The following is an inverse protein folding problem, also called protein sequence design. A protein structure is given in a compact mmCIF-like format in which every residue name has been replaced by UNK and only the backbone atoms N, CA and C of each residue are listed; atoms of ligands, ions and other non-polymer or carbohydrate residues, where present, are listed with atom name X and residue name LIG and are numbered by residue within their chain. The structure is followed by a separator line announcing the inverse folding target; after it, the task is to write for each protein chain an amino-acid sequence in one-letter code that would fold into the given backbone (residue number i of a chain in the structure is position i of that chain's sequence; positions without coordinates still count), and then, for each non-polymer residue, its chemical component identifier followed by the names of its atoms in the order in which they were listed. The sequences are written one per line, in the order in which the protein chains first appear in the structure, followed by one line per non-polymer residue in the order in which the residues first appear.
data_IF_320770109502
#
_entry.id   IF_320770109502
#
_cell.length_a   1.000
_cell.length_b   1.000
_cell.length_c   1.000
_cell.angle_alpha   90.00
_cell.angle_beta   90.00
_cell.angle_gamma   90.00
#
_symmetry.space_group_name_H-M   'P 1'
#
loop_
_entity.id
_entity.type
_entity.pdbx_description
1 polymer ?
#
# COMPACT_ATOMS: atom_id res chain seq x y z
N UNK A 1 35.94 -34.56 -28.43
CA UNK A 1 35.24 -33.70 -28.16
C UNK A 1 35.41 -32.58 -28.81
N UNK A 2 33.86 -32.19 -29.50
CA UNK A 2 33.70 -31.34 -30.67
C UNK A 2 33.06 -29.87 -29.88
N UNK A 3 34.03 -28.74 -30.30
CA UNK A 3 33.91 -27.25 -29.61
C UNK A 3 32.13 -27.73 -29.63
N UNK A 4 31.42 -26.57 -29.30
CA UNK A 4 29.84 -26.15 -28.86
C UNK A 4 29.93 -24.79 -30.02
N UNK A 5 28.87 -24.67 -31.09
CA UNK A 5 28.98 -23.77 -31.47
C UNK A 5 28.27 -23.03 -30.67
N UNK A 6 29.12 -21.81 -30.83
CA UNK A 6 28.30 -20.46 -30.35
C UNK A 6 27.23 -20.52 -31.08
N UNK A 7 25.87 -19.81 -31.20
CA UNK A 7 25.11 -19.50 -31.73
C UNK A 7 25.22 -17.78 -31.60
N UNK A 8 25.76 -17.16 -32.57
CA UNK A 8 25.74 -16.07 -33.15
C UNK A 8 24.07 -15.39 -32.91
N UNK A 9 23.52 -14.59 -31.48
CA UNK A 9 22.34 -14.28 -31.58
C UNK A 9 22.11 -13.03 -32.66
N UNK A 10 21.75 -13.06 -33.91
CA UNK A 10 21.47 -12.43 -34.73
C UNK A 10 21.06 -10.91 -34.17
N UNK A 11 21.70 -9.86 -34.25
CA UNK A 11 21.70 -8.59 -34.11
C UNK A 11 20.59 -7.78 -34.69
N UNK A 12 19.88 -8.13 -35.89
CA UNK A 12 19.10 -7.62 -36.96
C UNK A 12 17.47 -8.01 -36.08
N UNK A 13 17.76 -9.07 -35.28
CA UNK A 13 15.92 -9.07 -34.18
C UNK A 13 16.32 -8.13 -33.33
N UNK A 14 17.35 -7.36 -32.70
CA UNK A 14 17.64 -6.59 -31.77
C UNK A 14 17.26 -5.14 -31.57
N UNK A 15 17.11 -4.71 -33.10
CA UNK A 15 16.81 -3.16 -34.12
C UNK A 15 15.04 -2.84 -34.64
N UNK A 16 14.30 -4.21 -34.73
CA UNK A 16 13.28 -4.09 -34.54
C UNK A 16 12.07 -4.03 -33.51
N UNK A 17 12.74 -4.39 -32.40
CA UNK A 17 11.88 -4.09 -31.29
C UNK A 17 12.12 -2.41 -30.27
N UNK A 18 11.65 -1.54 -30.65
CA UNK A 18 11.43 0.33 -30.02
C UNK A 18 10.50 -0.41 -29.03
N UNK A 19 11.25 0.24 -27.99
CA UNK A 19 10.67 0.10 -26.33
C UNK A 19 9.43 0.58 -26.56
N UNK A 20 8.45 0.36 -25.98
CA UNK A 20 6.77 1.16 -26.19
C UNK A 20 7.68 2.60 -25.42
N UNK A 21 6.75 3.79 -25.78
CA UNK A 21 7.38 4.73 -25.20
C UNK A 21 6.14 5.55 -24.87
N UNK A 22 5.74 6.58 -24.03
CA UNK A 22 4.99 7.34 -23.23
C UNK A 22 3.99 6.48 -23.06
N UNK A 23 2.61 6.46 -23.30
CA UNK A 23 1.41 5.96 -22.50
C UNK A 23 1.58 4.55 -22.68
N UNK A 24 2.20 4.17 -23.76
CA UNK A 24 2.16 2.95 -24.51
C UNK A 24 2.52 1.64 -23.73
N UNK A 25 3.29 1.84 -22.65
CA UNK A 25 3.80 0.94 -21.58
C UNK A 25 2.52 0.85 -20.58
N UNK A 26 1.57 1.83 -20.61
CA UNK A 26 1.11 1.22 -19.63
C UNK A 26 -0.48 -0.13 -19.88
N UNK A 27 -0.88 -0.78 -19.00
CA UNK A 27 -1.72 -1.13 -18.85
C UNK A 27 -3.47 -0.43 -19.29
N UNK A 28 -3.63 -1.12 -20.78
CA UNK A 28 -4.65 -0.14 -21.59
C UNK A 28 -5.75 -0.66 -21.44
N UNK A 29 -6.21 -1.41 -20.43
CA UNK A 29 -7.90 -1.70 -20.21
C UNK A 29 -7.64 -0.63 -18.80
N UNK A 30 -7.14 -0.22 -18.18
CA UNK A 30 -6.83 0.82 -17.22
C UNK A 30 -6.00 2.08 -17.00
N UNK A 31 -6.25 2.56 -18.14
CA UNK A 31 -5.02 3.83 -18.85
C UNK A 31 -5.24 5.00 -17.88
N UNK A 32 -5.68 5.37 -17.15
CA UNK A 32 -6.02 6.30 -15.92
C UNK A 32 -5.75 5.75 -14.39
N UNK A 33 -5.54 4.53 -14.34
CA UNK A 33 -5.08 4.19 -12.98
C UNK A 33 -4.31 5.16 -12.15
N UNK A 34 -3.75 5.25 -11.11
CA UNK A 34 -2.73 5.91 -10.35
C UNK A 34 -2.93 5.10 -8.90
N UNK A 35 -1.62 4.91 -8.44
CA UNK A 35 -1.09 3.96 -7.34
C UNK A 35 -1.09 4.43 -6.26
N UNK A 36 -0.95 4.18 -5.06
CA UNK A 36 -0.34 4.06 -3.65
C UNK A 36 0.45 3.02 -3.50
N UNK A 37 1.56 2.78 -3.19
CA UNK A 37 2.60 2.03 -3.65
C UNK A 37 3.36 2.05 -1.85
N UNK A 38 3.37 0.75 -1.49
CA UNK A 38 4.10 0.30 -0.05
C UNK A 38 5.95 0.20 -0.46
N UNK A 39 6.35 1.23 -0.10
CA UNK A 39 7.72 1.44 0.07
C UNK A 39 8.82 2.22 0.59
N UNK A 40 7.95 3.67 1.17
CA UNK A 40 8.62 4.66 2.43
C UNK A 40 9.09 4.00 3.43
N UNK A 41 10.53 4.81 3.80
CA UNK A 41 11.78 4.46 4.48
C UNK A 41 11.79 2.63 4.60
N UNK A 42 11.67 1.93 3.35
CA UNK A 42 12.31 0.95 3.17
C UNK A 42 13.26 0.59 1.55
N UNK A 43 12.01 0.86 0.48
CA UNK A 43 12.69 0.54 -0.57
C UNK A 43 12.87 2.07 -1.25
N UNK A 44 13.33 2.76 -0.98
CA UNK A 44 13.00 4.32 -1.56
C UNK A 44 14.06 4.78 -2.76
N UNK A 45 15.46 4.04 -2.34
CA UNK A 45 16.49 3.99 -3.22
C UNK A 45 16.25 3.24 -4.68
N UNK A 46 15.53 2.22 -4.33
CA UNK A 46 15.65 1.07 -5.43
C UNK A 46 14.32 1.66 -6.39
N UNK A 47 12.80 2.68 -5.56
CA UNK A 47 12.00 2.68 -6.41
C UNK A 47 12.79 4.26 -7.03
N UNK A 48 13.53 4.84 -6.83
CA UNK A 48 13.89 6.12 -7.08
C UNK A 48 14.84 5.69 -8.40
N UNK A 49 15.87 5.30 -8.14
CA UNK A 49 16.64 4.29 -9.54
C UNK A 49 15.93 3.48 -10.55
N UNK A 50 14.50 2.72 -10.32
CA UNK A 50 13.58 2.00 -11.10
C UNK A 50 12.93 3.46 -11.48
N UNK A 51 12.50 4.00 -10.96
CA UNK A 51 11.60 5.54 -11.49
C UNK A 51 12.30 6.07 -12.71
N UNK A 52 13.92 6.31 -12.20
CA UNK A 52 14.67 7.26 -13.13
C UNK A 52 14.82 6.44 -14.20
N UNK A 53 15.22 5.34 -14.12
CA UNK A 53 15.60 4.77 -15.57
C UNK A 53 14.06 4.12 -16.27
N UNK A 54 12.73 4.09 -15.57
CA UNK A 54 11.92 3.93 -16.38
C UNK A 54 11.95 4.77 -17.13
N UNK A 55 11.55 5.97 -16.88
CA UNK A 55 11.85 7.26 -17.28
C UNK A 55 12.36 7.45 -18.55
N UNK A 56 13.78 7.34 -18.33
CA UNK A 56 15.06 7.52 -19.57
C UNK A 56 14.75 6.43 -20.49
N UNK A 57 13.69 5.08 -20.36
CA UNK A 57 13.70 3.75 -21.16
C UNK A 57 12.40 4.29 -22.01
N UNK A 58 11.39 4.94 -21.17
CA UNK A 58 10.17 4.86 -21.97
C UNK A 58 9.14 6.26 -22.29
N UNK A 59 10.57 7.22 -21.92
CA UNK A 59 9.67 8.44 -22.03
C UNK A 59 8.56 8.73 -21.25
N UNK A 60 8.48 8.30 -19.92
CA UNK A 60 7.05 8.33 -19.23
C UNK A 60 7.30 8.06 -17.67
N UNK A 61 6.30 8.85 -16.86
CA UNK A 61 6.43 8.78 -15.28
C UNK A 61 5.73 7.25 -15.30
N UNK A 62 5.67 6.29 -14.07
CA UNK A 62 4.78 5.54 -13.39
C UNK A 62 3.90 6.11 -12.79
N UNK A 63 2.51 6.06 -12.96
CA UNK A 63 1.42 7.00 -12.16
C UNK A 63 0.84 6.50 -10.55
N UNK A 64 2.30 6.56 -9.84
CA UNK A 64 2.28 6.59 -8.77
C UNK A 64 2.34 7.74 -7.81
N UNK A 65 0.58 7.76 -6.92
CA UNK A 65 0.46 9.06 -6.68
C UNK A 65 0.95 9.45 -5.24
N UNK A 66 1.04 8.59 -4.66
CA UNK A 66 2.20 8.31 -3.64
C UNK A 66 2.64 6.90 -2.84
N UNK A 67 4.05 7.32 -2.00
CA UNK A 67 3.82 6.03 -1.47
C UNK A 67 3.84 6.04 0.05
N UNK A 68 3.57 4.92 0.69
CA UNK A 68 3.03 4.87 2.21
C UNK A 68 4.26 4.02 2.73
N UNK A 69 4.08 4.66 4.20
CA UNK A 69 5.14 3.54 5.09
C UNK A 69 4.76 4.43 6.65
N UNK A 70 5.56 3.88 7.17
CA UNK A 70 5.90 4.88 8.72
C UNK A 70 7.26 4.02 9.40
N UNK A 71 8.21 4.36 10.32
CA UNK A 71 8.50 3.93 11.07
C UNK A 71 8.22 3.06 12.54
N UNK A 72 8.73 2.76 13.33
CA UNK A 72 8.24 2.04 14.34
C UNK A 72 7.75 2.91 15.24
N UNK A 73 6.38 3.28 15.27
CA UNK A 73 6.50 4.67 16.67
C UNK A 73 4.59 3.92 17.06
N UNK A 74 4.48 4.27 17.92
CA UNK A 74 3.04 4.04 18.89
C UNK A 74 2.15 4.36 17.99
N UNK A 75 1.46 4.75 16.85
CA UNK A 75 0.79 5.47 16.46
C UNK A 75 0.94 4.44 14.80
N UNK A 76 1.99 3.55 14.62
CA UNK A 76 1.95 2.67 13.63
C UNK A 76 0.85 1.43 13.67
N UNK A 77 0.45 1.56 12.63
CA UNK A 77 -0.87 -0.04 13.11
C UNK A 77 -0.49 -0.73 11.11
N UNK A 78 -1.41 -1.35 11.31
CA UNK A 78 -1.62 -2.49 10.39
C UNK A 78 -0.97 -3.87 10.69
N UNK A 79 -0.60 -4.74 9.47
CA UNK A 79 -0.16 -6.24 9.33
C UNK A 79 1.72 -6.10 8.95
N UNK A 80 2.71 -6.61 9.58
CA UNK A 80 4.03 -6.98 9.23
C UNK A 80 4.39 -5.14 9.11
N UNK A 81 4.64 -4.92 10.93
CA UNK A 81 5.22 -3.88 11.35
C UNK A 81 6.51 -4.06 11.59
N UNK A 82 7.17 -5.30 11.39
CA UNK A 82 8.71 -5.15 12.18
C UNK A 82 9.59 -5.25 11.57
N UNK A 83 9.47 -5.14 10.40
CA UNK A 83 10.57 -4.65 9.27
C UNK A 83 10.86 -3.31 9.44
N UNK A 84 9.94 -2.53 9.76
CA UNK A 84 10.16 -1.04 9.62
C UNK A 84 10.05 -0.51 11.06
N UNK A 85 9.66 -1.35 11.93
CA UNK A 85 10.25 -0.87 13.53
C UNK A 85 11.92 -1.29 13.40
N UNK A 86 12.82 -1.67 13.02
CA UNK A 86 13.94 -1.88 12.61
C UNK A 86 15.04 -1.16 11.62
N UNK A 87 14.04 -0.41 11.59
CA UNK A 87 14.92 0.72 10.61
C UNK A 87 15.17 1.72 11.25
N UNK A 88 16.45 1.94 11.40
CA UNK A 88 17.04 3.54 11.58
C UNK A 88 16.21 4.88 11.14
N UNK A 89 16.12 5.35 11.70
CA UNK A 89 15.89 6.70 11.44
C UNK A 89 16.42 8.00 10.58
N UNK A 90 17.81 7.34 9.94
CA UNK A 90 18.59 7.51 8.89
C UNK A 90 18.88 6.16 7.98
N UNK A 91 17.49 6.15 7.56
CA UNK A 91 17.92 4.61 6.86
C UNK A 91 18.74 5.16 5.53
N UNK A 92 19.38 3.96 5.22
CA UNK A 92 20.24 4.47 3.31
C UNK A 92 20.82 5.89 3.28
N UNK A 93 21.29 6.31 5.04
CA UNK A 93 21.90 7.81 5.18
C UNK A 93 21.00 9.20 4.73
N UNK A 94 19.32 9.11 4.84
CA UNK A 94 18.38 9.98 4.24
C UNK A 94 17.49 10.08 5.56
N UNK A 95 17.04 11.24 6.07
CA UNK A 95 16.52 11.55 7.41
C UNK A 95 15.21 11.67 6.76
N UNK A 96 13.39 11.28 7.42
CA UNK A 96 12.87 11.20 6.71
C UNK A 96 12.61 12.47 6.27
N UNK A 97 12.74 13.49 6.17
CA UNK A 97 12.68 14.96 5.85
C UNK A 97 12.76 14.70 4.77
N UNK A 98 14.67 14.55 4.22
CA UNK A 98 15.03 14.03 3.01
C UNK A 98 14.12 12.92 1.99
N UNK A 99 14.27 12.33 2.66
CA UNK A 99 13.00 11.51 2.00
C UNK A 99 11.93 11.80 1.53
N UNK A 100 11.09 12.38 2.19
CA UNK A 100 9.80 12.57 2.05
C UNK A 100 9.62 13.97 0.81
N UNK A 101 11.30 15.00 1.06
CA UNK A 101 11.30 16.11 0.28
C UNK A 101 11.53 15.37 -1.64
N UNK A 102 12.36 14.25 -1.49
CA UNK A 102 12.62 13.68 -2.23
C UNK A 102 11.62 13.13 -3.01
N UNK A 103 10.47 12.55 -2.85
CA UNK A 103 9.22 11.97 -3.10
C UNK A 103 8.49 13.24 -3.75
N UNK A 104 8.36 14.21 -2.74
CA UNK A 104 7.67 15.16 -3.03
C UNK A 104 8.13 16.39 -4.32
N UNK A 105 9.46 16.38 -4.90
CA UNK A 105 9.72 16.86 -5.80
C UNK A 105 9.02 15.89 -7.01
N UNK A 106 9.60 14.94 -7.06
CA UNK A 106 8.91 13.91 -7.82
C UNK A 106 7.47 14.11 -8.41
N UNK A 107 6.92 14.45 -7.51
CA UNK A 107 5.17 14.69 -7.71
C UNK A 107 4.42 13.67 -6.93
N UNK A 108 5.36 12.81 -6.20
CA UNK A 108 4.54 11.40 -5.46
C UNK A 108 4.45 12.38 -3.83
N UNK A 109 3.16 11.84 -3.42
CA UNK A 109 2.78 12.01 -2.14
C UNK A 109 3.34 11.15 -1.06
N UNK A 110 3.65 11.76 0.24
CA UNK A 110 3.73 10.41 1.36
C UNK A 110 2.68 10.37 2.18
N UNK A 111 2.62 9.35 2.44
CA UNK A 111 1.37 8.59 3.48
C UNK A 111 2.10 7.78 4.55
N UNK A 112 2.18 8.66 5.84
CA UNK A 112 2.33 8.08 6.96
C UNK A 112 0.71 7.01 7.96
N UNK A 113 1.51 5.75 7.74
CA UNK A 113 0.69 4.97 8.48
C UNK A 113 0.26 4.60 9.42
N UNK A 114 -0.68 5.87 10.23
CA UNK A 114 -0.79 6.32 11.50
C UNK A 114 -2.04 4.96 11.98
N UNK A 115 -2.00 3.79 11.73
CA UNK A 115 -2.92 2.46 11.88
C UNK A 115 -3.53 2.15 12.95
N UNK A 116 -3.11 2.65 13.87
CA UNK A 116 -2.60 1.88 15.35
C UNK A 116 -4.70 1.92 15.80
N UNK A 117 -5.03 0.54 15.80
CA UNK A 117 -6.70 -0.14 16.14
C UNK A 117 -7.05 0.21 17.76
N UNK A 118 -5.56 0.22 18.40
CA UNK A 118 -6.06 0.58 19.66
C UNK A 118 -5.46 2.07 20.78
N UNK A 119 -5.25 3.44 19.82
CA UNK A 119 -4.96 4.21 20.83
C UNK A 119 -6.12 4.81 21.43
N UNK A 120 -5.77 5.16 22.28
CA UNK A 120 -6.84 6.31 22.89
C UNK A 120 -6.16 7.46 23.50
N UNK A 121 -7.04 8.42 23.96
CA UNK A 121 -6.38 9.92 24.15
C UNK A 121 -5.21 10.21 25.23
N UNK A 122 -5.33 8.98 25.64
CA UNK A 122 -3.09 8.99 26.70
C UNK A 122 -1.90 8.62 25.47
N UNK A 123 -2.01 7.79 24.21
CA UNK A 123 -1.08 8.26 23.75
C UNK A 123 -1.02 9.13 22.41
N UNK A 124 -1.68 9.89 22.65
CA UNK A 124 -1.73 11.10 21.91
C UNK A 124 -0.56 12.12 21.58
N UNK A 125 0.45 11.82 22.87
CA UNK A 125 1.23 12.69 23.38
C UNK A 125 2.60 11.99 23.12
N UNK A 126 2.71 10.95 22.39
CA UNK A 126 3.67 10.06 22.16
C UNK A 126 4.92 10.82 21.15
N UNK A 127 5.95 11.07 21.69
CA UNK A 127 7.05 12.10 21.06
C UNK A 127 7.46 11.82 20.19
N UNK A 128 7.97 10.76 19.57
CA UNK A 128 8.07 9.79 18.08
C UNK A 128 7.38 10.14 17.54
N UNK A 129 5.80 9.71 17.68
CA UNK A 129 4.36 10.13 16.39
C UNK A 129 4.03 11.42 16.05
N UNK A 130 4.29 12.24 17.57
CA UNK A 130 4.29 13.51 17.33
C UNK A 130 5.09 14.13 16.05
N UNK A 131 6.89 13.69 16.25
CA UNK A 131 7.90 14.41 15.80
C UNK A 131 7.61 13.67 14.44
N UNK A 132 7.30 12.73 14.11
CA UNK A 132 7.25 12.10 12.47
C UNK A 132 5.62 12.88 11.84
N UNK A 133 4.82 13.44 12.33
CA UNK A 133 3.22 14.33 12.22
C UNK A 133 4.65 15.56 11.93
N UNK A 134 4.94 16.25 12.76
CA UNK A 134 5.43 17.52 12.23
C UNK A 134 6.47 17.70 11.11
N UNK A 135 7.23 16.69 10.85
CA UNK A 135 8.17 16.52 9.43
C UNK A 135 7.20 16.18 8.78
N UNK A 136 6.16 15.53 8.33
CA UNK A 136 5.40 15.46 7.09
C UNK A 136 4.10 16.46 6.96
N UNK A 137 4.00 17.60 7.82
CA UNK A 137 2.95 19.10 7.97
C UNK A 137 3.80 19.73 7.52
N UNK A 138 5.55 19.71 8.20
CA UNK A 138 5.96 20.73 7.52
C UNK A 138 6.45 20.67 6.06
N UNK A 139 6.50 19.87 5.44
CA UNK A 139 6.85 19.81 3.88
C UNK A 139 5.79 20.40 3.00
N UNK A 140 4.53 21.13 3.39
CA UNK A 140 3.32 21.69 2.84
C UNK A 140 3.29 21.15 1.60
N UNK A 141 3.27 20.12 1.38
CA UNK A 141 2.91 19.53 0.29
C UNK A 141 1.89 18.69 0.10
N UNK A 142 0.70 19.32 -0.74
CA UNK A 142 -0.31 18.38 -0.56
C UNK A 142 -0.97 17.24 -1.10
N UNK A 143 -0.37 16.57 -1.52
CA UNK A 143 0.00 15.20 -1.82
C UNK A 143 0.02 14.68 -0.28
N UNK A 144 0.27 15.03 0.32
CA UNK A 144 0.99 14.25 1.77
C UNK A 144 -0.38 14.15 2.37
N UNK A 145 -0.15 12.75 3.41
CA UNK A 145 -1.17 12.44 4.01
C UNK A 145 -1.04 11.83 5.35
N UNK A 146 -1.67 11.00 6.31
CA UNK A 146 -1.86 10.54 7.14
C UNK A 146 -2.87 9.39 6.64
N UNK A 147 -2.82 7.89 7.02
CA UNK A 147 -3.70 7.31 6.77
C UNK A 147 -4.26 6.57 8.63
N UNK A 148 -5.16 6.85 9.28
CA UNK A 148 -5.82 6.98 10.38
C UNK A 148 -6.70 5.46 10.49
N UNK A 149 -6.92 5.24 11.75
CA UNK A 149 -7.75 4.45 12.35
C UNK A 149 -8.97 4.72 13.34
N UNK A 150 -8.17 5.43 14.46
CA UNK A 150 -8.70 6.03 15.58
C UNK A 150 -9.31 7.36 15.33
N UNK A 151 -10.55 8.07 15.67
CA UNK A 151 -11.30 9.48 15.78
C UNK A 151 -10.16 9.99 16.62
N UNK A 152 -10.26 9.69 17.69
CA UNK A 152 -9.06 10.30 18.55
C UNK A 152 -8.24 11.11 17.90
N UNK A 153 -7.18 9.64 17.18
CA UNK A 153 -5.67 10.46 16.28
C UNK A 153 -6.31 11.28 15.30
N UNK A 154 -7.10 11.15 14.54
CA UNK A 154 -7.91 12.03 13.68
C UNK A 154 -8.51 13.24 13.57
N UNK A 155 -9.02 13.62 14.97
CA UNK A 155 -9.49 14.83 15.58
C UNK A 155 -8.40 15.50 16.24
N UNK A 156 -7.58 15.13 16.85
CA UNK A 156 -6.28 15.38 17.26
C UNK A 156 -4.87 15.83 16.09
N UNK A 157 -5.15 15.15 14.90
CA UNK A 157 -4.25 15.65 13.87
C UNK A 157 -5.19 16.93 13.36
N UNK A 158 -6.37 16.50 12.90
CA UNK A 158 -7.20 17.80 12.21
C UNK A 158 -6.90 19.41 12.95
N UNK A 159 -6.76 18.97 13.99
CA UNK A 159 -6.79 20.33 15.04
C UNK A 159 -5.15 21.13 15.14
N UNK A 160 -4.52 20.07 14.99
CA UNK A 160 -3.24 20.27 14.99
C UNK A 160 -2.80 21.39 13.71
N UNK A 161 -3.36 20.35 12.66
CA UNK A 161 -2.72 20.26 11.05
C UNK A 161 -3.79 20.30 10.12
N UNK A 162 -4.66 21.42 10.00
CA UNK A 162 -6.24 21.19 9.45
C UNK A 162 -5.82 21.21 7.96
N UNK A 163 -4.67 21.43 7.33
CA UNK A 163 -4.74 21.55 5.79
C UNK A 163 -4.17 19.91 5.42
N UNK A 164 -3.24 18.97 6.78
CA UNK A 164 -2.98 17.76 6.38
C UNK A 164 -4.18 16.66 5.92
N UNK A 165 -4.15 15.90 5.17
CA UNK A 165 -5.41 15.32 4.31
C UNK A 165 -5.00 14.13 5.02
N UNK A 166 -6.09 13.34 5.43
CA UNK A 166 -6.15 11.90 5.92
C UNK A 166 -7.05 11.58 5.40
N UNK A 167 -6.81 10.15 4.95
CA UNK A 167 -7.05 8.74 5.17
C UNK A 167 -7.72 7.69 5.68
N UNK A 168 -8.64 7.16 5.74
CA UNK A 168 -9.01 6.02 6.33
C UNK A 168 -8.28 4.88 6.44
N UNK A 169 -7.41 4.38 7.18
CA UNK A 169 -7.46 2.68 6.84
C UNK A 169 -8.40 1.69 7.10
N UNK A 170 -8.17 0.56 5.86
CA UNK A 170 -8.82 -0.14 6.05
C UNK A 170 -8.89 -1.23 7.81
N UNK A 171 -8.06 -1.01 8.76
CA UNK A 171 -8.37 -1.33 9.77
C UNK A 171 -9.37 -0.62 10.52
N UNK A 172 -9.89 1.05 10.33
CA UNK A 172 -10.90 1.16 10.59
C UNK A 172 -11.91 0.38 10.27
N UNK A 173 -12.27 0.44 9.10
CA UNK A 173 -13.74 -0.32 8.54
C UNK A 173 -13.54 -1.96 9.02
N UNK A 174 -12.41 -2.58 9.23
CA UNK A 174 -12.03 -4.27 10.15
C UNK A 174 -12.71 -4.03 11.32
N UNK A 175 -12.73 -2.93 12.28
CA UNK A 175 -12.83 -2.84 13.68
C UNK A 175 -13.93 -2.18 13.57
N UNK A 176 -14.44 -1.70 12.77
CA UNK A 176 -16.05 -0.18 12.97
C UNK A 176 -17.11 -2.16 12.87
N UNK A 177 -16.78 -2.53 11.32
CA UNK A 177 -17.86 -3.31 10.71
C UNK A 177 -17.18 -4.57 10.32
N UNK A 178 -16.91 -5.50 11.26
CA UNK A 178 -15.75 -6.47 11.28
C UNK A 178 -16.11 -7.74 9.74
N UNK A 179 -17.42 -7.96 10.08
CA UNK A 179 -18.69 -9.06 9.25
C UNK A 179 -18.68 -8.25 7.48
N UNK A 180 -19.71 -7.21 7.57
CA UNK A 180 -20.38 -6.82 6.21
C UNK A 180 -20.12 -5.27 6.41
N UNK A 181 -19.52 -4.67 5.70
CA UNK A 181 -19.62 -2.53 5.48
C UNK A 181 -20.26 -2.65 4.41
N UNK A 182 -21.40 -1.63 4.65
CA UNK A 182 -22.62 -0.54 4.07
C UNK A 182 -21.96 0.44 3.28
N UNK A 183 -23.20 0.83 2.10
CA UNK A 183 -22.75 1.88 1.72
C UNK A 183 -22.74 3.09 2.73
N UNK A 184 -24.03 3.05 3.45
CA UNK A 184 -24.46 4.23 4.17
C UNK A 184 -22.76 4.45 4.93
N UNK A 185 -22.38 3.30 5.89
CA UNK A 185 -21.30 3.23 6.32
C UNK A 185 -19.66 3.90 5.54
N UNK A 186 -19.66 3.28 4.41
CA UNK A 186 -18.51 3.87 3.40
C UNK A 186 -18.68 5.82 3.36
N UNK A 187 -19.84 6.20 2.98
CA UNK A 187 -20.38 7.72 2.73
C UNK A 187 -20.26 8.29 3.88
N UNK A 188 -20.40 7.71 5.42
CA UNK A 188 -20.10 8.63 6.80
C UNK A 188 -18.64 8.82 6.75
N UNK A 189 -17.84 7.76 6.22
CA UNK A 189 -16.31 8.10 6.30
C UNK A 189 -16.00 9.16 5.23
N UNK A 190 -16.90 9.05 3.96
CA UNK A 190 -16.30 10.14 2.90
C UNK A 190 -16.40 11.35 3.23
N UNK A 191 -17.76 11.69 4.65
CA UNK A 191 -17.80 13.20 4.83
C UNK A 191 -16.71 13.46 6.06
N UNK A 192 -16.46 12.73 6.56
CA UNK A 192 -15.10 13.07 7.66
C UNK A 192 -13.73 13.10 6.95
N UNK A 193 -13.34 12.12 6.03
CA UNK A 193 -12.27 12.15 5.35
C UNK A 193 -11.64 12.21 3.70
N UNK A 194 -10.72 12.98 3.30
CA UNK A 194 -10.62 13.38 1.69
C UNK A 194 -10.41 12.00 1.28
N UNK A 195 -9.91 10.91 2.02
CA UNK A 195 -10.32 9.44 1.12
C UNK A 195 -10.44 8.47 1.93
N UNK A 196 -10.67 7.16 1.65
CA UNK A 196 -11.03 6.21 2.11
C UNK A 196 -10.39 4.75 1.17
N UNK A 197 -9.96 3.79 2.09
CA UNK A 197 -9.34 2.72 1.74
C UNK A 197 -10.42 1.34 1.57
N UNK A 198 -10.79 1.05 0.78
CA UNK A 198 -12.13 0.12 0.31
C UNK A 198 -11.42 -0.81 1.38
N UNK A 199 -12.54 -1.51 2.10
CA UNK A 199 -11.71 -2.97 2.76
C UNK A 199 -11.89 -3.77 1.81
N UNK A 200 -10.66 -5.11 1.46
CA UNK A 200 -10.07 -5.51 0.43
C UNK A 200 -11.52 -6.85 0.35
N UNK A 201 -11.93 -7.36 1.35
CA UNK A 201 -13.57 -8.26 1.29
C UNK A 201 -14.14 -7.56 0.29
N UNK A 202 -14.66 -5.74 -0.56
CA UNK A 202 -15.57 -5.46 -0.39
C UNK A 202 -14.97 -5.28 -2.08
N UNK A 203 -14.35 -5.18 -2.26
CA UNK A 203 -13.41 -5.18 -3.96
C UNK A 203 -14.57 -6.16 -5.25
N UNK A 204 -15.18 -6.75 -4.74
CA UNK A 204 -16.34 -7.26 -5.76
C UNK A 204 -17.33 -7.80 -5.29
N UNK A 205 -18.19 -6.96 -4.08
CA UNK A 205 -18.82 -7.04 -3.52
C UNK A 205 -19.95 -5.70 -4.83
N UNK A 206 -20.04 -6.77 -5.75
CA UNK A 206 -20.53 -5.62 -6.77
C UNK A 206 -21.70 -4.77 -6.81
N UNK A 207 -22.69 -5.22 -5.62
CA UNK A 207 -23.52 -4.17 -5.33
C UNK A 207 -23.51 -2.89 -4.37
N UNK A 208 -22.15 -2.96 -3.44
CA UNK A 208 -21.69 -1.92 -3.12
C UNK A 208 -20.87 -0.83 -4.02
N UNK A 209 -20.14 -1.31 -5.14
CA UNK A 209 -19.31 -1.00 -6.02
C UNK A 209 -19.86 -0.21 -6.86
N UNK A 210 -21.57 -0.83 -7.29
CA UNK A 210 -22.45 -0.15 -7.71
C UNK A 210 -22.77 1.44 -7.35
N UNK A 211 -23.23 1.18 -6.10
CA UNK A 211 -23.92 2.06 -5.23
C UNK A 211 -22.36 3.26 -4.83
N UNK A 212 -21.39 3.14 -4.92
CA UNK A 212 -20.30 4.10 -4.89
C UNK A 212 -20.47 4.64 -6.07
N UNK A 213 -20.11 4.29 -7.14
CA UNK A 213 -20.35 4.44 -8.50
C UNK A 213 -21.34 5.58 -9.05
N UNK A 214 -22.69 4.93 -8.67
CA UNK A 214 -24.50 5.59 -8.76
C UNK A 214 -23.75 7.35 -7.95
N UNK A 215 -23.14 7.22 -6.42
CA UNK A 215 -23.30 8.21 -5.88
C UNK A 215 -22.21 9.07 -6.68
N UNK A 216 -21.31 8.93 -7.34
CA UNK A 216 -20.75 10.20 -8.23
C UNK A 216 -19.26 10.06 -7.52
N UNK A 217 -19.00 9.75 -6.57
CA UNK A 217 -17.68 9.49 -5.31
C UNK A 217 -16.93 8.55 -5.56
N UNK A 218 -16.67 8.02 -6.42
CA UNK A 218 -15.53 6.72 -6.89
C UNK A 218 -14.65 6.89 -6.64
N UNK A 219 -14.15 8.05 -6.97
CA UNK A 219 -12.44 8.78 -6.63
C UNK A 219 -12.26 9.06 -5.32
N UNK A 220 -13.29 9.35 -4.03
CA UNK A 220 -12.56 9.09 -2.84
C UNK A 220 -12.21 7.89 -2.47
N UNK A 221 -12.84 6.91 -3.16
CA UNK A 221 -12.77 5.38 -2.85
C UNK A 221 -11.21 5.06 -3.09
N UNK A 222 -10.47 4.04 -2.21
CA UNK A 222 -8.70 3.38 -2.72
C UNK A 222 -9.36 1.94 -2.62
N UNK A 223 -9.55 1.24 -3.48
CA UNK A 223 -9.07 0.01 -3.13
C UNK A 223 -8.00 -0.79 -2.88
N UNK A 224 -8.19 -1.72 -2.38
CA UNK A 224 -6.44 -2.44 -1.88
C UNK A 224 -6.88 -4.00 -2.18
N UNK A 225 -6.24 -3.59 -3.88
CA UNK A 225 -6.28 -5.03 -4.88
C UNK A 225 -5.38 -6.18 -4.91
N UNK A 226 -4.32 -5.75 -4.11
CA UNK A 226 -3.30 -7.35 -3.86
C UNK A 226 -2.80 -7.52 -2.64
N UNK A 227 -4.10 -7.36 -1.58
CA UNK A 227 -4.38 -8.67 -0.41
C UNK A 227 -4.16 -9.72 -0.28
N UNK A 228 -3.35 -10.04 0.45
CA UNK A 228 -2.82 -11.51 0.69
C UNK A 228 -3.66 -12.47 1.92
N UNK A 229 -4.14 -11.53 2.58
CA UNK A 229 -5.34 -11.92 3.56
C UNK A 229 -6.16 -13.14 3.06
N UNK A 230 -6.39 -14.32 3.57
CA UNK A 230 -7.59 -14.85 3.27
C UNK A 230 -9.04 -13.63 2.97
N UNK A 231 -9.80 -14.08 2.30
CA UNK A 231 -11.26 -13.26 2.02
C UNK A 231 -12.58 -14.12 3.16
N UNK A 232 -12.83 -12.39 3.86
CA UNK A 232 -13.67 -12.75 4.82
C UNK A 232 -12.85 -13.87 6.03
N UNK A 233 -11.50 -13.03 6.32
CA UNK A 233 -10.96 -13.72 7.69
C UNK A 233 -11.24 -12.69 8.74
N UNK A 234 -11.95 -14.30 9.40
CA UNK A 234 -12.28 -13.83 10.89
C UNK A 234 -12.00 -13.26 11.86
N UNK A 235 -10.13 -13.47 11.70
CA UNK A 235 -9.24 -13.23 12.46
C UNK A 235 -8.48 -11.94 12.33
N UNK A 236 -8.99 -11.22 11.15
CA UNK A 236 -8.25 -9.96 10.49
C UNK A 236 -7.70 -8.82 12.12
N UNK A 237 -9.36 -8.77 12.22
CA UNK A 237 -9.08 -7.69 13.60
C UNK A 237 -8.56 -8.11 14.61
N UNK A 238 -8.34 -9.14 15.21
CA UNK A 238 -7.28 -9.93 16.07
C UNK A 238 -5.38 -9.65 15.84
N UNK A 239 -5.47 -9.71 14.42
CA UNK A 239 -4.23 -9.56 13.70
C UNK A 239 -3.70 -8.12 13.71
N UNK A 240 -4.96 -6.85 13.21
CA UNK A 240 -4.71 -5.54 13.65
C UNK A 240 -4.21 -4.90 15.31
N UNK A 241 -5.14 -5.81 15.97
CA UNK A 241 -4.92 -5.65 17.65
C UNK A 241 -3.80 -5.86 17.94
N UNK A 242 -3.50 -7.14 18.06
CA UNK A 242 -2.04 -7.56 18.30
C UNK A 242 -1.01 -6.32 18.02
N UNK A 243 -0.59 -6.56 16.69
CA UNK A 243 0.31 -5.65 15.98
C UNK A 243 0.05 -4.27 16.72
N UNK A 244 -1.20 -3.67 16.86
CA UNK A 244 -1.19 -2.17 17.72
C UNK A 244 -0.85 -2.16 19.05
N UNK A 245 -1.13 -3.56 19.88
CA UNK A 245 -0.43 -3.20 21.13
C UNK A 245 0.59 -3.36 21.43
N UNK A 246 1.78 -4.89 20.37
CA UNK A 246 3.06 -4.29 20.10
C UNK A 246 3.49 -3.04 20.26
N UNK A 247 2.96 -1.98 19.30
CA UNK A 247 3.55 -0.90 19.14
C UNK A 247 3.54 0.15 20.77
N UNK A 248 1.95 0.18 21.02
CA UNK A 248 1.68 0.82 22.35
C UNK A 248 2.92 0.20 23.66
N UNK A 249 2.86 -0.84 23.60
CA UNK A 249 4.18 -1.96 24.59
C UNK A 249 5.50 -1.36 24.11
N UNK A 250 5.99 -0.65 23.26
CA UNK A 250 7.06 -0.40 22.68
C UNK A 250 7.99 -2.03 22.78
N UNK A 251 7.07 -2.97 22.18
CA UNK A 251 7.96 -4.29 21.79
C UNK A 251 8.74 -4.14 20.49
N UNK A 252 9.87 -3.37 20.32
CA UNK A 252 10.64 -2.98 19.38
C UNK A 252 11.30 -4.35 18.76
N UNK A 253 10.68 -5.43 17.84
CA UNK A 253 11.23 -5.80 16.83
C UNK A 253 11.05 -7.54 17.77
N UNK A 254 11.14 -7.55 18.96
CA UNK A 254 11.21 -9.10 19.65
C UNK A 254 9.87 -10.45 18.83
N UNK A 255 8.79 -9.78 17.97
CA UNK A 255 8.00 -10.70 17.68
C UNK A 255 8.50 -10.59 15.88
N UNK A 256 9.33 -11.94 15.85
CA UNK A 256 9.50 -12.11 14.30
C UNK A 256 8.49 -12.92 13.61
N UNK A 257 7.24 -11.87 13.29
CA UNK A 257 6.12 -12.20 12.34
C UNK A 257 6.30 -12.54 11.18
N UNK A 258 8.07 -12.90 10.52
CA UNK A 258 8.28 -13.26 9.54
C UNK A 258 7.48 -14.78 8.93
N UNK A 259 7.02 -15.74 10.18
CA UNK A 259 6.77 -16.65 10.46
C UNK A 259 4.86 -16.15 10.82
N UNK A 260 4.58 -15.68 10.82
CA UNK A 260 3.18 -14.85 10.92
C UNK A 260 2.12 -15.61 10.37
N UNK A 261 2.05 -16.64 10.58
CA UNK A 261 1.05 -17.69 10.42
C UNK A 261 0.50 -17.93 11.45
N UNK A 262 0.91 -17.47 12.97
CA UNK A 262 0.45 -18.11 14.18
C UNK A 262 0.15 -16.67 14.86
N UNK A 263 -1.25 -16.38 14.91
CA UNK A 263 -1.41 -15.55 15.62
C UNK A 263 -1.65 -15.92 17.54
N UNK A 264 0.21 -16.24 17.87
CA UNK A 264 0.04 -16.42 19.17
C UNK A 264 -0.26 -14.82 20.16
N UNK A 265 -1.53 -15.22 20.78
CA UNK A 265 -1.56 -14.16 21.38
C UNK A 265 -1.99 -14.89 23.03
N UNK A 266 -1.62 -14.32 24.34
CA UNK A 266 -2.19 -14.70 25.35
C UNK A 266 -3.52 -14.70 25.29
N UNK A 267 -4.44 -13.50 24.31
CA UNK A 267 -6.21 -13.78 24.50
C UNK A 267 -6.22 -15.38 23.26
N UNK A 268 -5.41 -15.35 22.45
CA UNK A 268 -6.00 -16.73 21.38
C UNK A 268 -4.45 -17.61 20.71
N UNK A 269 -4.18 -18.54 21.87
CA UNK A 269 -2.97 -18.90 22.07
C UNK A 269 -2.76 -19.93 21.15
N UNK A 270 -4.27 -20.32 20.14
CA UNK A 270 -4.61 -21.71 19.44
C UNK A 270 -5.09 -20.84 17.95
N UNK A 271 -5.42 -19.73 17.65
CA UNK A 271 -5.30 -18.93 16.57
C UNK A 271 -4.64 -19.41 15.65
N UNK A 272 -4.92 -20.13 14.52
CA UNK A 272 -3.82 -20.08 13.74
C UNK A 272 -4.34 -19.50 12.17
N UNK A 273 -3.34 -18.81 11.24
CA UNK A 273 -4.21 -17.92 10.14
C UNK A 273 -4.32 -18.85 8.94
N UNK A 274 -6.07 -18.97 8.85
CA UNK A 274 -6.75 -19.57 7.96
C UNK A 274 -5.16 -20.04 6.59
N UNK A 275 -4.93 -18.92 6.30
CA UNK A 275 -4.17 -18.86 5.14
C UNK A 275 -2.94 -20.00 4.77
N UNK A 276 -2.45 -20.42 6.55
CA UNK A 276 -1.66 -21.69 6.62
C UNK A 276 -2.23 -22.56 6.45
N UNK A 277 -3.41 -23.03 7.30
CA UNK A 277 -4.34 -23.93 7.27
C UNK A 277 -4.77 -24.51 5.90
N UNK A 278 -4.91 -23.60 5.51
CA UNK A 278 -5.94 -23.85 3.99
C UNK A 278 -5.23 -23.11 3.11
N UNK A 279 -4.72 -23.06 2.24
CA UNK A 279 -3.76 -22.59 1.55
C UNK A 279 -4.14 -22.50 -0.18
N UNK A 280 -5.07 -23.41 -0.11
CA UNK A 280 -6.36 -23.22 -1.32
C UNK A 280 -7.53 -21.90 -1.38
N UNK A 281 -7.37 -21.40 -0.30
CA UNK A 281 -8.74 -20.83 0.15
C UNK A 281 -8.43 -19.24 -0.68
N UNK A 282 -9.42 -18.59 -1.38
CA UNK A 282 -9.46 -17.66 -2.28
C UNK A 282 -8.44 -16.33 -1.04
N UNK A 283 -8.00 -15.76 -1.88
CA UNK A 283 -7.61 -14.56 -0.97
C UNK A 283 -8.15 -13.09 -1.76
N UNK A 284 -7.61 -11.88 -0.57
CA UNK A 284 -8.25 -10.80 -1.66
C UNK A 284 -7.67 -10.22 -2.68
N UNK A 285 -6.41 -10.86 -3.40
CA UNK A 285 -5.57 -10.19 -4.48
C UNK A 285 -6.41 -10.46 -5.50
N UNK A 286 -6.99 -9.62 -6.26
CA UNK A 286 -7.43 -9.50 -7.55
C UNK A 286 -6.82 -10.31 -8.72
N UNK A 287 -7.51 -10.93 -9.31
CA UNK A 287 -7.09 -11.04 -10.90
C UNK A 287 -6.70 -9.45 -11.56
N UNK A 288 -6.50 -9.45 -13.14
CA UNK A 288 -6.34 -8.54 -13.95
C UNK A 288 -7.90 -8.04 -14.35
N UNK A 289 -8.21 -9.40 -14.87
CA UNK A 289 -9.71 -8.95 -14.85
C UNK A 289 -10.64 -8.64 -13.40
N UNK A 290 -10.87 -8.93 -12.91
CA UNK A 290 -11.23 -8.22 -11.38
C UNK A 290 -10.28 -6.85 -11.04
N UNK A 291 -9.85 -6.55 -11.61
CA UNK A 291 -9.38 -5.48 -11.52
C UNK A 291 -9.78 -4.43 -11.90
N UNK A 292 -9.70 -4.89 -13.55
CA UNK A 292 -10.52 -4.10 -14.38
C UNK A 292 -11.95 -3.65 -14.25
N UNK A 293 -12.80 -5.11 -13.92
CA UNK A 293 -14.02 -4.72 -13.77
C UNK A 293 -14.29 -3.67 -12.14
N UNK A 294 -13.47 -3.70 -11.27
CA UNK A 294 -13.14 -2.28 -10.19
C UNK A 294 -13.05 -1.03 -11.16
N UNK A 295 -11.96 -0.97 -11.65
CA UNK A 295 -11.56 -0.11 -12.63
C UNK A 295 -12.96 0.49 -13.33
N UNK A 296 -13.78 0.10 -13.97
CA UNK A 296 -15.16 -0.16 -15.01
C UNK A 296 -16.49 0.95 -14.05
N UNK A 297 -15.99 0.40 -12.63
CA UNK A 297 -17.52 1.09 -11.24
C UNK A 297 -16.30 2.38 -11.68
N UNK A 298 -15.60 2.98 -12.32
CA UNK A 298 -15.36 4.65 -11.99
C UNK A 298 -14.00 4.59 -11.18
N UNK A 299 -13.67 3.50 -10.23
CA UNK A 299 -12.63 3.99 -9.52
C UNK A 299 -11.06 4.31 -10.30
N UNK A 300 -10.49 4.95 -10.27
CA UNK A 300 -9.23 5.36 -10.62
C UNK A 300 -7.74 5.60 -9.33
N UNK A 301 -8.23 5.52 -8.40
CA UNK A 301 -6.86 5.19 -7.65
C UNK A 301 -6.96 3.99 -6.67
N UNK A 302 -5.82 2.95 -6.57
CA UNK A 302 -5.61 2.05 -6.01
C UNK A 302 -4.50 2.37 -5.23
N UNK A 303 -4.51 1.01 -4.09
CA UNK A 303 -3.62 0.55 -3.50
C UNK A 303 -2.89 -0.58 -3.20
N UNK A 304 -1.61 -0.60 -3.27
CA UNK A 304 -0.93 -2.13 -3.11
C UNK A 304 -0.53 -1.93 -1.95
N UNK A 305 -0.98 -3.61 -1.13
CA UNK A 305 -0.55 -3.98 0.19
C UNK A 305 1.43 -3.92 -0.57
N UNK A 306 2.06 -4.23 1.29
CA UNK A 306 3.66 -4.82 1.07
C UNK A 306 4.13 -3.97 1.22
N UNK A 307 4.03 -3.04 2.64
CA UNK A 307 5.27 -1.95 3.25
C UNK A 307 6.46 -2.76 3.24
N UNK A 308 6.68 -3.40 3.55
CA UNK A 308 7.50 -4.44 3.99
C UNK A 308 7.64 -6.13 3.13
N UNK A 309 7.27 -5.70 1.44
CA UNK A 309 6.97 -6.77 0.67
C UNK A 309 8.83 -6.69 0.38
N UNK A 310 9.46 -7.83 -0.02
CA UNK A 310 10.57 -7.82 -1.12
C UNK A 310 10.25 -7.21 -2.20
N UNK A 311 11.79 -6.12 -2.56
CA UNK A 311 11.50 -5.40 -3.77
C UNK A 311 11.00 -6.29 -5.23
N UNK A 312 11.65 -7.57 -5.25
CA UNK A 312 11.05 -8.20 -6.28
C UNK A 312 9.02 -8.62 -6.32
N UNK A 313 8.82 -8.35 -5.09
CA UNK A 313 7.17 -8.41 -5.38
C UNK A 313 6.58 -6.96 -5.36
N UNK A 314 7.12 -5.99 -5.05
CA UNK A 314 6.56 -4.59 -5.53
C UNK A 314 6.81 -4.14 -6.67
N UNK A 315 7.95 -5.00 -7.89
CA UNK A 315 8.00 -4.96 -9.25
C UNK A 315 7.48 -6.02 -9.76
N UNK A 316 6.91 -7.13 -9.41
CA UNK A 316 5.76 -7.74 -9.81
C UNK A 316 4.14 -7.47 -9.89
N UNK A 317 3.69 -6.54 -8.90
CA UNK A 317 2.79 -6.08 -8.98
C UNK A 317 3.02 -4.97 -9.52
N UNK A 318 4.03 -4.09 -9.77
CA UNK A 318 3.95 -2.54 -11.38
C UNK A 318 3.43 -3.87 -12.64
N UNK A 319 4.17 -4.98 -12.87
CA UNK A 319 4.51 -5.52 -14.16
C UNK A 319 2.98 -6.31 -14.21
N UNK A 320 2.24 -6.78 -12.90
CA UNK A 320 0.74 -7.31 -12.95
C UNK A 320 -0.30 -6.07 -13.38
N UNK A 321 -0.34 -4.84 -12.74
CA UNK A 321 -1.46 -4.62 -12.85
C UNK A 321 -1.49 -3.11 -13.73
N UNK A 322 0.01 -2.28 -13.44
CA UNK A 322 0.59 -0.97 -14.11
C UNK A 322 0.70 -1.09 -15.66
N UNK A 323 1.52 -2.59 -15.98
CA UNK A 323 1.80 -2.65 -16.90
C UNK A 323 1.23 -3.28 -18.03
N UNK A 324 1.42 -3.27 -19.50
CA UNK A 324 1.32 -4.27 -20.52
C UNK A 324 1.37 -5.49 -20.64
N UNK A 325 0.60 -6.57 -20.66
CA UNK A 325 1.18 -8.13 -20.42
C UNK A 325 2.59 -8.38 -21.21
N UNK A 326 1.82 -7.81 -22.85
CA UNK A 326 2.98 -8.26 -24.27
C UNK A 326 4.24 -7.60 -23.78
N UNK A 327 4.43 -6.26 -22.95
CA UNK A 327 5.45 -5.89 -22.41
C UNK A 327 6.65 -6.42 -21.40
N UNK A 328 5.74 -7.49 -20.06
CA UNK A 328 5.96 -7.66 -19.36
C UNK A 328 6.90 -9.45 -19.84
N UNK A 329 6.05 -9.83 -20.84
CA UNK A 329 6.14 -11.61 -21.30
C UNK A 329 7.47 -11.70 -22.14
N UNK A 330 7.96 -10.57 -22.69
CA UNK A 330 9.05 -10.33 -23.81
C UNK A 330 10.31 -9.67 -22.94
N UNK A 331 10.29 -9.24 -21.92
CA UNK A 331 11.74 -8.87 -20.92
C UNK A 331 12.21 -8.93 -20.02
N UNK A 332 10.87 -9.71 -19.11
CA UNK A 332 11.01 -10.27 -17.27
C UNK A 332 11.94 -11.57 -17.83
N UNK A 333 12.40 -11.94 -18.33
CA UNK A 333 13.12 -13.53 -18.63
C UNK A 333 14.33 -13.06 -19.52
N UNK A 334 14.79 -11.72 -19.67
CA UNK A 334 16.37 -11.69 -20.41
C UNK A 334 17.20 -10.88 -18.79
N UNK A 335 16.81 -10.70 -17.83
CA UNK A 335 17.98 -9.87 -17.13
C UNK A 335 18.30 -11.18 -16.51
#
# INVERSE_FOLDING_TARGET
MEPKKHVAISTDKLKSNRLPTGKGVLNKDTPDAVYDVGSLFIHDKQLFNFLDAFKTLHDYVLPIKSVFGCYGVKWMGGRNTNYQQMVPWNHQGWTPEVLIQEYNQRGIGCTYTFSNTLLTEKDLDDPSSNYLLDILASQNYSGNAVAVTQDCLSDYIRKRYPDLKQKVSVCKSTKDMPHKRTFEYYESLCDKFELVYLHPDDNLNLKLLEQISDSGKAEKYIPLINERCTWNCQIRNNHYDETSKAQIEGWHGMFNFSNVDFIHTPSHPKTICPRILMPHLRTCVLSRSEFKRVYDFGFRRFKFQGRDSPWASILYNFSTYMLEQDYIAEKTFTY
#
